data_IF_694891824560
#
_entry.id   IF_694891824560
#
_cell.length_a   1.000
_cell.length_b   1.000
_cell.length_c   1.000
_cell.angle_alpha   90.00
_cell.angle_beta   90.00
_cell.angle_gamma   90.00
#
_symmetry.space_group_name_H-M   'P 1'
#
loop_
_entity.id
_entity.type
_entity.pdbx_description
1 polymer ?
#
# COMPACT_ATOMS: atom_id res chain seq x y z
N UNK A 1 1.06 -3.17 -0.89
CA UNK A 1 2.07 -2.02 -0.31
C UNK A 1 1.73 -2.08 0.83
N UNK A 2 1.50 -2.97 1.91
CA UNK A 2 1.11 -2.38 3.04
C UNK A 2 -0.25 -1.67 3.16
N UNK A 3 0.09 -1.35 4.08
CA UNK A 3 -1.46 -0.03 4.45
C UNK A 3 -2.97 -0.96 5.16
N UNK A 4 -3.01 -2.27 5.36
CA UNK A 4 -4.03 -3.17 5.33
C UNK A 4 -4.16 -3.48 6.91
N UNK A 5 -4.94 -2.45 7.37
CA UNK A 5 -5.88 -2.70 8.72
C UNK A 5 -6.03 -4.40 9.32
N UNK A 6 -5.36 -4.11 10.22
CA UNK A 6 -6.21 -5.82 11.23
C UNK A 6 -6.03 -5.53 12.59
N UNK A 7 -6.99 -6.46 13.10
CA UNK A 7 -6.99 -7.04 14.22
C UNK A 7 -6.48 -8.16 14.88
N UNK A 8 -6.00 -7.69 16.20
CA UNK A 8 -4.93 -8.35 17.02
C UNK A 8 -6.20 -9.17 18.23
N UNK A 9 -6.38 -10.31 18.27
CA UNK A 9 -7.51 -11.18 18.94
C UNK A 9 -6.65 -11.42 20.16
N UNK A 10 -7.86 -11.44 20.95
CA UNK A 10 -7.12 -12.24 22.30
C UNK A 10 -6.57 -11.62 23.58
N UNK A 11 -6.62 -10.04 23.27
CA UNK A 11 -6.21 -9.24 24.12
C UNK A 11 -6.93 -7.93 23.99
N UNK A 12 -7.19 -7.25 25.78
CA UNK A 12 -7.73 -6.38 25.77
C UNK A 12 -6.75 -5.04 26.46
N UNK A 13 -6.50 -4.16 25.44
CA UNK A 13 -5.82 -3.08 25.88
C UNK A 13 -6.34 -1.90 26.41
N UNK A 14 -5.99 -0.93 26.92
CA UNK A 14 -5.96 0.11 27.39
C UNK A 14 -6.15 1.28 26.64
N UNK A 15 -7.27 1.50 26.04
CA UNK A 15 -7.46 2.45 24.25
C UNK A 15 -6.31 3.65 24.33
N UNK A 16 -5.94 4.25 25.98
CA UNK A 16 -5.17 5.99 26.05
C UNK A 16 -3.35 4.98 25.36
N UNK A 17 -3.08 3.95 25.56
CA UNK A 17 -1.90 3.51 25.15
C UNK A 17 -1.58 3.62 23.71
N UNK A 18 -0.42 3.72 23.57
CA UNK A 18 0.32 3.94 22.37
C UNK A 18 0.79 2.67 21.59
N UNK A 19 0.35 2.36 20.10
CA UNK A 19 0.22 1.14 19.97
C UNK A 19 1.18 1.08 19.24
N UNK A 20 2.27 0.42 18.91
CA UNK A 20 3.28 0.05 17.89
C UNK A 20 3.47 -1.44 17.43
N UNK A 21 3.71 -1.62 16.24
CA UNK A 21 3.84 -3.05 15.30
C UNK A 21 5.00 -2.92 14.61
N UNK A 22 5.71 -4.31 14.98
CA UNK A 22 6.92 -4.50 14.56
C UNK A 22 6.94 -6.02 13.97
N UNK A 23 7.71 -5.49 12.59
CA UNK A 23 7.26 -6.47 11.29
C UNK A 23 8.71 -7.67 11.20
N UNK A 24 9.24 -8.25 11.42
CA UNK A 24 10.70 -8.65 10.53
C UNK A 24 11.92 -8.58 11.94
N UNK A 25 11.49 -7.73 12.99
CA UNK A 25 12.00 -7.39 13.88
C UNK A 25 13.07 -5.91 14.23
N UNK A 26 12.31 -5.34 12.84
CA UNK A 26 12.79 -3.73 12.30
C UNK A 26 12.10 -3.14 11.94
N UNK A 27 10.99 -3.18 10.83
CA UNK A 27 9.86 -2.16 10.44
C UNK A 27 8.95 -1.94 11.86
N UNK A 28 8.89 -0.83 11.95
CA UNK A 28 8.06 -0.62 12.86
C UNK A 28 6.62 0.05 12.79
N UNK A 29 5.60 -0.15 12.29
CA UNK A 29 4.77 0.68 11.92
C UNK A 29 3.47 1.12 13.30
N UNK A 30 2.98 1.83 12.92
CA UNK A 30 1.55 2.60 13.74
C UNK A 30 0.60 1.26 14.41
N UNK A 31 0.17 1.78 15.19
CA UNK A 31 -1.42 1.02 15.37
C UNK A 31 -2.41 1.92 15.82
N UNK A 32 -3.12 1.54 16.31
CA UNK A 32 -4.91 2.23 17.52
C UNK A 32 -5.17 1.27 18.30
N UNK A 33 -5.60 1.01 19.39
CA UNK A 33 -6.70 0.81 19.92
C UNK A 33 -8.28 1.45 19.92
N UNK A 34 -9.14 1.01 19.53
CA UNK A 34 -10.51 1.23 19.68
C UNK A 34 -11.04 1.50 20.69
N UNK A 35 -12.73 1.74 20.72
CA UNK A 35 -12.70 1.90 21.73
C UNK A 35 -13.42 1.22 22.69
N UNK A 36 -13.27 -0.25 21.93
CA UNK A 36 -13.95 -1.57 22.91
C UNK A 36 -12.41 -2.32 23.39
N UNK A 37 -11.40 -1.66 23.18
CA UNK A 37 -10.27 -2.06 23.90
C UNK A 37 -9.28 -3.07 22.74
N UNK A 38 -9.88 -2.93 21.31
CA UNK A 38 -8.94 -3.97 20.25
C UNK A 38 -7.65 -3.25 19.98
N UNK A 39 -7.14 -3.95 19.82
CA UNK A 39 -5.62 -3.29 19.50
C UNK A 39 -5.79 -3.80 16.96
N UNK A 40 -5.76 -2.87 16.80
CA UNK A 40 -5.27 -2.79 15.34
C UNK A 40 -3.99 -2.21 14.65
N UNK A 41 -3.21 -2.90 14.02
CA UNK A 41 -1.84 -2.78 13.43
C UNK A 41 -2.42 -2.06 11.84
N UNK A 42 -1.40 -1.48 11.23
CA UNK A 42 -1.32 -1.05 9.78
C UNK A 42 -0.39 -2.17 9.10
N UNK A 43 -0.35 -3.00 8.58
CA UNK A 43 0.97 -3.73 7.60
C UNK A 43 1.82 -2.78 7.05
N UNK A 44 3.35 -3.29 7.23
CA UNK A 44 4.04 -2.85 6.29
C UNK A 44 4.18 -2.66 4.79
N UNK A 45 4.69 -2.22 4.11
CA UNK A 45 5.24 -2.51 2.64
C UNK A 45 6.47 -3.93 3.34
N UNK A 46 6.18 -5.16 2.60
CA UNK A 46 7.45 -6.18 2.27
C UNK A 46 7.59 -6.77 1.40
N UNK A 47 8.69 -6.98 0.97
CA UNK A 47 9.50 -7.54 0.02
C UNK A 47 9.21 -8.95 -0.07
N UNK A 48 9.38 -9.71 0.40
CA UNK A 48 9.20 -10.73 0.76
C UNK A 48 8.06 -11.31 1.14
N UNK A 49 7.76 -12.83 0.54
CA UNK A 49 6.15 -13.77 0.76
C UNK A 49 6.77 -14.77 1.95
N UNK A 50 5.67 -14.87 2.66
CA UNK A 50 6.03 -16.00 3.94
C UNK A 50 5.32 -15.47 4.78
N UNK A 51 5.65 -16.35 6.18
CA UNK A 51 5.41 -16.10 7.72
C UNK A 51 6.68 -15.23 7.90
N UNK A 52 6.41 -14.06 8.39
CA UNK A 52 7.04 -13.16 8.67
C UNK A 52 6.69 -13.09 10.64
N UNK A 53 7.85 -12.62 11.46
CA UNK A 53 7.81 -12.51 13.28
C UNK A 53 6.39 -10.99 13.06
N UNK A 54 5.34 -11.33 13.91
CA UNK A 54 5.49 -9.81 14.21
C UNK A 54 5.23 -9.44 15.52
N UNK A 55 4.90 -8.67 16.39
CA UNK A 55 5.58 -7.97 17.50
C UNK A 55 4.16 -7.01 18.26
N UNK A 56 4.24 -6.32 19.03
CA UNK A 56 3.27 -5.50 19.46
C UNK A 56 3.85 -5.13 21.32
N UNK A 57 4.08 -3.83 20.65
CA UNK A 57 3.97 -2.81 21.73
C UNK A 57 3.03 -2.16 22.34
N UNK A 58 2.76 -1.84 23.81
CA UNK A 58 1.55 -0.93 23.96
C UNK A 58 2.40 0.66 24.99
N UNK A 59 3.58 0.29 24.78
CA UNK A 59 4.40 1.53 25.50
C UNK A 59 5.41 2.29 24.68
N UNK A 60 4.50 2.66 23.80
CA UNK A 60 5.45 3.45 22.18
C UNK A 60 6.45 2.92 21.47
N UNK A 61 6.59 1.54 22.20
CA UNK A 61 7.75 0.51 21.33
C UNK A 61 9.08 0.78 22.06
N UNK A 62 8.77 0.74 24.06
CA UNK A 62 9.94 0.76 24.63
C UNK A 62 10.14 -0.75 24.62
N UNK A 63 8.79 -1.88 24.91
CA UNK A 63 9.00 -2.96 25.19
C UNK A 63 7.95 -3.70 24.28
N UNK A 64 8.28 -5.41 23.46
CA UNK A 64 7.42 -5.92 22.67
C UNK A 64 6.91 -6.79 23.40
N UNK A 65 6.16 -7.19 24.37
CA UNK A 65 5.80 -8.32 25.29
C UNK A 65 4.70 -9.30 24.49
N UNK A 66 4.21 -9.00 23.37
CA UNK A 66 3.17 -9.69 22.26
C UNK A 66 3.80 -9.70 21.20
N UNK A 67 3.77 -11.11 20.94
CA UNK A 67 4.26 -11.65 19.57
C UNK A 67 2.43 -12.45 18.75
N UNK A 68 3.03 -12.77 17.30
CA UNK A 68 2.37 -13.44 16.69
C UNK A 68 3.27 -13.30 15.35
N UNK A 69 2.32 -13.82 14.14
CA UNK A 69 2.70 -14.23 12.84
C UNK A 69 2.13 -13.53 11.62
N UNK A 70 2.55 -12.54 10.80
CA UNK A 70 2.00 -11.76 9.74
C UNK A 70 2.46 -12.96 8.09
N UNK A 71 1.16 -12.83 7.66
CA UNK A 71 1.63 -13.38 6.65
C UNK A 71 1.50 -12.65 5.55
N UNK A 72 2.77 -12.18 5.02
CA UNK A 72 3.01 -11.97 3.81
C UNK A 72 2.59 -12.47 2.54
N UNK A 73 1.75 -12.02 1.82
CA UNK A 73 1.21 -13.04 0.19
C UNK A 73 1.78 -11.68 -1.17
N UNK A 74 1.77 -12.46 -2.18
CA UNK A 74 1.82 -11.93 -2.90
C UNK A 74 0.20 -11.01 -3.68
N UNK A 75 0.60 -9.77 -4.39
CA UNK A 75 -0.14 -8.91 -4.67
C UNK A 75 -1.21 -9.23 -5.63
N UNK A 76 -0.94 -10.30 -6.34
CA UNK A 76 -2.24 -11.15 -7.31
C UNK A 76 -3.27 -11.16 -6.24
N UNK A 77 -2.52 -12.36 -5.12
CA UNK A 77 -3.49 -13.28 -3.71
C UNK A 77 -4.06 -12.03 -2.96
N UNK A 78 -4.35 -10.78 -3.46
CA UNK A 78 -5.27 -9.89 -2.32
C UNK A 78 -6.89 -10.46 -2.96
N UNK A 79 -7.83 -10.00 -2.27
CA UNK A 79 -9.33 -10.19 -2.74
C UNK A 79 -9.72 -9.84 -3.52
N UNK A 80 -10.40 -9.84 -4.29
CA UNK A 80 -11.01 -9.22 -5.57
C UNK A 80 -11.76 -7.69 -5.34
N UNK A 81 -12.63 -7.81 -3.88
CA UNK A 81 -12.94 -6.06 -3.14
C UNK A 81 -11.17 -5.13 -3.26
N UNK A 82 -10.14 -5.73 -2.79
CA UNK A 82 -9.28 -4.87 -2.52
C UNK A 82 -8.41 -4.25 -3.68
N UNK A 83 -8.67 -5.48 -4.61
CA UNK A 83 -7.84 -4.93 -6.13
C UNK A 83 -8.46 -3.89 -7.03
N UNK A 84 -7.45 -3.00 -7.50
CA UNK A 84 -7.88 -2.20 -8.63
C UNK A 84 -8.07 -3.11 -9.93
N UNK A 85 -8.75 -2.61 -10.90
CA UNK A 85 -8.86 -3.24 -12.16
C UNK A 85 -8.62 -1.96 -13.59
N UNK A 86 -8.09 -2.77 -14.13
CA UNK A 86 -8.18 -1.85 -15.25
C UNK A 86 -8.99 -2.00 -16.44
N UNK A 87 -9.93 -1.06 -16.85
CA UNK A 87 -11.02 -2.10 -17.97
C UNK A 87 -10.77 -2.27 -19.20
N UNK A 88 -9.52 -2.56 -19.62
CA UNK A 88 -9.11 -2.65 -20.92
C UNK A 88 -7.74 -2.91 -20.73
N UNK A 89 -7.28 -4.24 -20.24
CA UNK A 89 -5.81 -4.00 -20.24
C UNK A 89 -4.84 -4.14 -21.39
N UNK A 90 -5.13 -4.69 -22.10
CA UNK A 90 -5.07 -4.61 -23.52
C UNK A 90 -4.71 -2.66 -24.11
N UNK A 91 -5.41 -2.06 -23.69
CA UNK A 91 -5.06 -0.84 -24.21
C UNK A 91 -4.14 -0.34 -23.12
N UNK A 92 -3.87 -0.44 -22.27
CA UNK A 92 -2.72 -0.21 -21.21
C UNK A 92 -1.32 -0.64 -21.43
N UNK A 93 -1.65 -2.00 -21.84
CA UNK A 93 -0.37 -2.71 -22.44
C UNK A 93 0.36 -2.13 -23.85
N UNK A 94 -0.47 -1.60 -24.57
CA UNK A 94 -0.16 -1.17 -25.98
C UNK A 94 -0.48 0.05 -26.30
N UNK A 95 -0.67 1.15 -25.09
CA UNK A 95 -0.82 2.47 -25.06
C UNK A 95 -0.41 2.96 -26.61
N UNK A 96 -0.46 3.77 -26.91
CA UNK A 96 0.52 4.62 -27.92
C UNK A 96 0.72 3.93 -29.54
N UNK A 97 0.39 2.40 -29.63
CA UNK A 97 0.33 1.67 -31.10
C UNK A 97 -0.67 2.37 -31.34
N UNK A 98 -1.13 1.66 -32.77
CA UNK A 98 -2.31 1.60 -33.79
C UNK A 98 -3.45 1.48 -33.19
N UNK A 99 -4.23 2.34 -32.62
CA UNK A 99 -6.32 2.47 -32.32
C UNK A 99 -5.91 2.22 -30.25
N UNK A 100 -5.16 2.15 -30.24
CA UNK A 100 -4.55 1.66 -28.70
C UNK A 100 -4.65 3.34 -27.71
N UNK A 101 -4.37 4.52 -28.64
CA UNK A 101 -4.45 5.59 -27.30
C UNK A 101 -5.66 6.15 -27.04
N UNK A 102 -5.89 7.33 -25.81
CA UNK A 102 -6.41 8.34 -25.89
C UNK A 102 -7.21 7.91 -24.38
N UNK A 103 -8.19 7.85 -23.55
CA UNK A 103 -8.43 7.72 -21.95
C UNK A 103 -8.12 6.08 -21.49
N UNK A 104 -7.00 5.88 -20.52
CA UNK A 104 -7.07 4.91 -19.70
C UNK A 104 -8.13 4.86 -18.57
N UNK A 105 -8.43 3.71 -17.96
CA UNK A 105 -9.74 3.82 -17.03
C UNK A 105 -9.00 2.73 -15.81
N UNK A 106 -9.15 3.13 -14.88
CA UNK A 106 -8.83 2.31 -13.44
C UNK A 106 -10.37 2.46 -12.72
N UNK A 107 -10.55 1.17 -11.92
CA UNK A 107 -11.92 0.71 -11.06
C UNK A 107 -11.38 0.50 -10.03
N UNK A 108 -12.06 0.69 -8.90
CA UNK A 108 -11.61 0.15 -7.13
C UNK A 108 -13.07 0.01 -6.78
N UNK A 109 -13.26 -0.95 -5.39
CA UNK A 109 -13.95 -1.02 -4.73
C UNK A 109 -14.30 0.41 -3.73
N UNK A 110 -15.10 1.60 -4.19
CA UNK A 110 -14.67 3.05 -3.18
C UNK A 110 -15.06 2.73 -2.31
N UNK A 111 -15.72 1.97 -1.36
CA UNK A 111 -16.18 1.64 0.24
C UNK A 111 -14.89 1.04 0.89
N UNK A 112 -13.65 0.33 0.11
CA UNK A 112 -12.65 0.11 0.69
C UNK A 112 -11.79 1.33 1.51
N UNK A 113 -12.16 2.58 0.63
CA UNK A 113 -11.52 3.71 1.53
C UNK A 113 -11.96 4.47 2.35
N UNK A 114 -12.75 4.77 3.66
CA UNK A 114 -12.98 5.25 4.78
C UNK A 114 -12.79 6.72 4.18
N UNK A 115 -12.99 7.38 2.93
CA UNK A 115 -12.80 8.73 2.23
C UNK A 115 -13.62 9.20 1.24
N UNK A 116 -13.96 10.34 1.38
CA UNK A 116 -14.60 11.24 0.09
C UNK A 116 -13.80 11.30 -1.00
N UNK A 117 -12.33 11.69 -0.93
CA UNK A 117 -11.67 12.19 -1.94
C UNK A 117 -10.30 11.34 -1.93
N UNK A 118 -9.58 11.14 -2.64
CA UNK A 118 -8.64 10.15 -3.13
C UNK A 118 -7.36 10.78 -3.74
N UNK A 119 -5.91 10.48 -3.70
CA UNK A 119 -5.04 10.73 -4.31
C UNK A 119 -4.94 9.32 -5.17
N UNK A 120 -4.41 9.45 -6.59
CA UNK A 120 -3.82 8.41 -7.05
C UNK A 120 -2.72 8.89 -7.57
N UNK A 121 -1.40 7.90 -7.21
CA UNK A 121 0.04 7.96 -6.94
C UNK A 121 0.16 7.01 -7.86
N UNK A 122 1.63 7.40 -8.79
CA UNK A 122 2.37 6.54 -9.42
C UNK A 122 3.45 5.85 -8.77
N UNK A 123 3.80 4.66 -8.51
CA UNK A 123 4.85 4.18 -7.86
C UNK A 123 5.75 3.48 -8.70
N UNK A 124 7.29 3.42 -9.07
CA UNK A 124 8.07 2.82 -9.56
C UNK A 124 8.92 1.39 -8.53
N UNK A 125 8.92 0.15 -9.06
CA UNK A 125 9.76 -0.96 -8.84
C UNK A 125 10.87 -1.24 -9.36
N UNK A 126 12.08 -1.19 -8.67
CA UNK A 126 13.38 -1.79 -9.47
C UNK A 126 14.40 -2.47 -8.33
N UNK A 127 14.76 -3.18 -8.78
CA UNK A 127 15.83 -4.45 -7.94
C UNK A 127 17.47 -3.96 -8.34
N UNK A 128 17.76 -3.96 -7.42
CA UNK A 128 19.44 -3.27 -7.88
C UNK A 128 20.37 -4.77 -6.50
N UNK A 129 21.51 -4.76 -7.20
CA UNK A 129 22.45 -5.44 -6.80
C UNK A 129 22.70 -6.78 -7.88
N UNK A 130 23.18 -8.37 -6.99
CA UNK A 130 23.45 -9.65 -7.71
C UNK A 130 22.08 -10.36 -7.41
N UNK A 131 21.47 -10.94 -8.03
CA UNK A 131 20.08 -11.55 -7.59
C UNK A 131 20.32 -12.83 -7.07
N UNK A 132 19.74 -13.12 -5.76
CA UNK A 132 20.09 -13.86 -4.63
C UNK A 132 21.11 -14.03 -3.42
N UNK A 133 21.59 -13.00 -3.68
CA UNK A 133 22.87 -12.51 -2.53
C UNK A 133 22.25 -11.32 -1.82
N UNK A 134 23.05 -10.85 -0.65
CA UNK A 134 23.14 -9.86 0.50
C UNK A 134 22.91 -8.45 0.01
N UNK A 135 23.24 -8.32 -1.30
CA UNK A 135 23.44 -6.92 -1.71
C UNK A 135 22.27 -6.74 -2.76
N UNK A 136 20.66 -7.68 -2.78
CA UNK A 136 20.35 -7.18 -3.66
C UNK A 136 19.17 -6.91 -2.81
N UNK A 137 18.45 -5.97 -3.68
CA UNK A 137 17.79 -4.79 -2.74
C UNK A 137 16.76 -4.22 -3.67
N UNK A 138 15.17 -4.40 -3.34
CA UNK A 138 14.14 -3.88 -3.90
C UNK A 138 13.60 -2.79 -3.25
N UNK A 139 13.20 -2.04 -4.21
CA UNK A 139 12.90 -0.34 -3.99
C UNK A 139 11.39 -0.44 -4.51
N UNK A 140 10.43 -0.18 -4.22
CA UNK A 140 9.14 1.09 -4.30
C UNK A 140 9.73 2.06 -4.45
N UNK A 141 9.39 2.91 -5.19
CA UNK A 141 9.42 4.23 -5.13
C UNK A 141 8.98 5.40 -5.36
N UNK A 142 8.20 6.02 -4.74
CA UNK A 142 6.96 7.18 -4.91
C UNK A 142 7.72 8.37 -6.30
N UNK A 143 6.95 8.16 -7.76
CA UNK A 143 6.99 8.81 -9.13
C UNK A 143 6.84 10.30 -8.61
N UNK A 144 5.47 9.97 -8.71
CA UNK A 144 4.43 11.10 -9.17
C UNK A 144 2.82 11.15 -8.66
N UNK A 145 2.32 11.70 -8.27
CA UNK A 145 1.02 11.81 -7.74
C UNK A 145 0.08 12.48 -9.13
N UNK A 146 -0.78 11.24 -10.14
CA UNK A 146 -1.20 11.31 -11.18
C UNK A 146 -2.53 12.29 -10.96
N UNK A 147 -3.26 12.22 -9.51
CA UNK A 147 -4.52 12.84 -9.65
C UNK A 147 -4.43 13.32 -7.68
N UNK A 148 -4.98 14.05 -7.59
CA UNK A 148 -5.16 14.92 -6.34
C UNK A 148 -6.55 15.43 -5.81
N UNK A 149 -6.96 14.69 -4.40
CA UNK A 149 -8.21 15.09 -4.10
C UNK A 149 -9.47 14.91 -5.06
N UNK A 150 -9.20 14.20 -5.85
CA UNK A 150 -10.51 13.66 -6.92
C UNK A 150 -11.20 12.87 -5.84
N UNK A 151 -12.90 13.22 -6.23
CA UNK A 151 -13.95 12.55 -5.77
C UNK A 151 -13.95 11.04 -5.40
N UNK A 152 -14.26 10.41 -4.56
CA UNK A 152 -13.49 8.57 -4.00
C UNK A 152 -15.04 7.90 -4.50
N UNK A 153 -15.28 7.35 -6.00
CA UNK A 153 -16.30 7.24 -7.15
C UNK A 153 -16.25 5.75 -7.54
N UNK A 154 -15.01 5.17 -7.24
CA UNK A 154 -14.43 3.90 -7.61
C UNK A 154 -14.02 3.54 -8.96
N UNK A 155 -14.00 4.87 -9.90
CA UNK A 155 -13.10 4.69 -11.08
C UNK A 155 -12.39 6.12 -11.45
N UNK A 156 -11.59 6.35 -12.13
CA UNK A 156 -10.80 7.03 -12.74
C UNK A 156 -10.11 7.00 -14.04
N UNK A 157 -10.16 8.05 -15.09
CA UNK A 157 -9.72 8.20 -16.06
C UNK A 157 -9.10 9.38 -16.32
N UNK A 158 -7.97 8.79 -17.06
CA UNK A 158 -7.09 9.84 -17.90
C UNK A 158 -6.14 9.75 -19.13
N UNK A 159 -5.66 10.56 -19.76
CA UNK A 159 -5.00 10.21 -20.65
C UNK A 159 -3.03 10.06 -20.73
N UNK A 160 -2.95 9.27 -20.62
CA UNK A 160 -1.28 8.98 -20.14
C UNK A 160 -0.54 10.41 -20.66
N UNK A 161 0.31 11.08 -20.21
CA UNK A 161 1.55 11.82 -20.95
C UNK A 161 2.45 10.80 -20.72
N UNK A 162 3.86 11.21 -21.62
CA UNK A 162 5.05 10.97 -21.36
C UNK A 162 5.72 11.04 -20.03
N UNK A 163 6.21 10.11 -19.42
CA UNK A 163 6.87 10.34 -18.10
C UNK A 163 8.35 11.17 -18.51
N UNK A 164 8.44 12.41 -17.95
CA UNK A 164 9.70 12.98 -17.88
C UNK A 164 10.75 12.17 -17.34
N UNK A 165 12.11 12.78 -17.59
CA UNK A 165 12.90 11.84 -18.28
C UNK A 165 13.12 10.66 -17.22
N UNK A 166 13.69 11.43 -16.01
CA UNK A 166 13.94 10.72 -14.86
C UNK A 166 12.27 9.89 -14.25
N UNK A 167 11.42 9.69 -14.64
CA UNK A 167 10.54 8.60 -14.40
C UNK A 167 10.71 7.60 -15.18
N UNK A 168 10.90 7.76 -16.63
CA UNK A 168 11.22 7.00 -17.52
C UNK A 168 12.11 5.64 -17.30
N UNK A 169 13.17 5.90 -16.55
CA UNK A 169 14.15 4.68 -16.48
C UNK A 169 13.45 3.60 -15.24
N UNK A 170 12.29 3.43 -15.07
CA UNK A 170 11.45 2.42 -13.95
C UNK A 170 10.45 1.63 -15.01
N UNK A 171 10.99 0.32 -15.12
CA UNK A 171 10.30 -1.09 -15.58
C UNK A 171 9.34 -1.28 -15.23
N UNK A 172 8.76 -1.17 -13.94
CA UNK A 172 7.69 -1.97 -13.41
C UNK A 172 7.24 -0.47 -13.00
N UNK A 173 5.94 -0.20 -12.60
CA UNK A 173 5.06 0.50 -11.87
C UNK A 173 3.58 0.32 -11.26
N UNK A 174 3.18 0.43 -10.73
CA UNK A 174 1.77 0.20 -9.92
C UNK A 174 1.15 1.41 -9.72
N UNK A 175 -0.17 1.92 -9.72
CA UNK A 175 -0.97 2.59 -9.31
C UNK A 175 -1.18 2.40 -8.02
N UNK A 176 -0.95 3.37 -7.21
CA UNK A 176 -1.67 3.55 -5.70
C UNK A 176 -2.76 4.51 -5.18
N UNK A 177 -3.71 3.96 -4.62
CA UNK A 177 -4.89 4.62 -4.28
C UNK A 177 -4.76 5.14 -2.71
N UNK A 178 -4.99 6.21 -2.66
CA UNK A 178 -4.97 6.47 -1.08
C UNK A 178 -5.80 7.34 -0.25
N UNK A 179 -6.35 7.93 0.51
CA UNK A 179 -7.06 9.11 1.04
C UNK A 179 -6.06 10.11 0.98
N UNK A 180 -6.85 11.61 0.36
CA UNK A 180 -6.51 12.46 -0.20
C UNK A 180 -5.91 13.24 1.45
N UNK A 181 -6.01 13.30 2.43
CA UNK A 181 -5.59 14.03 4.11
C UNK A 181 -4.15 13.35 4.03
N UNK A 182 -3.37 12.31 3.35
CA UNK A 182 -2.09 11.95 3.69
C UNK A 182 -1.00 12.66 2.51
N UNK A 183 0.21 12.53 3.10
CA UNK A 183 0.99 13.14 1.76
C UNK A 183 1.34 12.19 0.66
N UNK A 184 1.96 13.32 -0.47
CA UNK A 184 2.06 12.39 -1.36
C UNK A 184 3.27 11.35 -1.39
N UNK A 185 3.38 10.33 -1.68
CA UNK A 185 5.01 9.29 -1.18
C UNK A 185 4.70 8.69 0.18
N UNK A 186 4.02 9.18 0.74
CA UNK A 186 3.69 8.76 2.69
C UNK A 186 3.09 6.58 2.47
N UNK A 187 4.25 6.46 2.94
CA UNK A 187 4.34 4.84 2.90
C UNK A 187 3.65 4.47 4.18
N UNK A 188 2.91 3.52 4.53
CA UNK A 188 2.19 2.53 5.65
C UNK A 188 1.25 3.31 6.45
N UNK A 189 -0.10 4.20 5.13
CA UNK A 189 -0.94 4.71 5.07
C UNK A 189 -2.13 3.66 5.60
N UNK A 190 -3.04 4.26 6.06
CA UNK A 190 -3.96 3.58 6.62
C UNK A 190 -5.31 3.24 5.64
N UNK A 191 -5.71 2.53 5.21
CA UNK A 191 -7.04 2.36 4.38
C UNK A 191 -8.39 2.30 5.22
N UNK A 192 -8.93 3.26 5.50
CA UNK A 192 -9.46 3.02 6.89
C UNK A 192 -10.75 2.21 6.79
N UNK A 193 -11.21 1.69 8.09
CA UNK A 193 -12.39 0.98 7.95
C UNK A 193 -13.39 0.97 9.14
#
# INVERSE_FOLDING_TARGET
MGGKDFLINNTAFDPSSVLKCRFKQQITTSGYIDKDGKAHCISPLLYETGFIPFEVSTDAGSTFPYSGTWLSVHHSKVSDGEKCTLVNETKWQYYGTSNTGGNLTLTWTHQTLATTHVNIEVWGYQETGDSYSENWMAEWKYLYTLARGTPNTGKYSFIPVPAEGNYSTWDYGILRIIPSNYFDGQRQVQHKK
#
